data_IF_455330659971
#
_entry.id   IF_455330659971
#
_cell.length_a   1.000
_cell.length_b   1.000
_cell.length_c   1.000
_cell.angle_alpha   90.00
_cell.angle_beta   90.00
_cell.angle_gamma   90.00
#
_symmetry.space_group_name_H-M   'P 1'
#
loop_
_entity.id
_entity.type
_entity.pdbx_description
1 polymer ?
#
# COMPACT_ATOMS: atom_id res chain seq x y z
N UNK A 1 5.86 8.45 7.71
CA UNK A 1 6.58 9.63 6.49
C UNK A 1 6.82 8.07 5.60
N UNK A 2 6.97 8.09 4.18
CA UNK A 2 7.06 6.74 3.12
C UNK A 2 8.08 7.48 2.35
N UNK A 3 9.07 6.65 2.08
CA UNK A 3 10.12 6.93 1.07
C UNK A 3 9.61 5.93 -0.11
N UNK A 4 9.17 5.90 -1.62
CA UNK A 4 8.99 5.14 -2.16
C UNK A 4 9.94 4.72 -3.00
N UNK A 5 10.59 3.52 -3.39
CA UNK A 5 11.15 3.17 -4.95
C UNK A 5 10.49 2.16 -5.84
N UNK A 6 9.68 2.94 -6.91
CA UNK A 6 8.82 2.59 -7.43
C UNK A 6 9.45 1.94 -8.78
N UNK A 7 8.60 1.26 -9.49
CA UNK A 7 9.18 -0.02 -10.40
C UNK A 7 8.97 1.18 -11.68
N UNK A 8 9.53 0.71 -12.61
CA UNK A 8 9.45 1.43 -14.33
C UNK A 8 8.31 1.10 -15.07
N UNK A 9 7.66 0.06 -14.47
CA UNK A 9 6.10 -0.40 -15.02
C UNK A 9 5.14 0.50 -14.98
N UNK A 10 5.31 1.32 -13.44
CA UNK A 10 4.70 2.17 -13.25
C UNK A 10 4.58 3.46 -13.94
N UNK A 11 5.19 3.92 -15.05
CA UNK A 11 4.93 4.40 -15.83
C UNK A 11 4.81 4.42 -17.11
N UNK A 12 3.77 3.07 -17.81
CA UNK A 12 3.19 2.96 -18.48
C UNK A 12 4.38 2.36 -19.82
N UNK A 13 3.83 2.31 -21.10
CA UNK A 13 4.33 2.14 -22.51
C UNK A 13 4.06 3.67 -23.00
N UNK A 14 5.45 3.83 -23.74
CA UNK A 14 6.62 3.67 -23.73
C UNK A 14 7.61 3.48 -22.38
N UNK A 15 6.76 4.04 -21.04
CA UNK A 15 7.53 4.32 -19.81
C UNK A 15 8.54 5.12 -19.83
N UNK A 16 9.87 4.77 -18.82
CA UNK A 16 10.66 5.54 -18.80
C UNK A 16 12.40 5.35 -19.17
N UNK A 17 12.89 6.43 -20.20
CA UNK A 17 13.84 6.11 -21.25
C UNK A 17 15.03 5.06 -20.52
N UNK A 18 15.36 4.62 -21.07
CA UNK A 18 16.44 3.41 -20.73
C UNK A 18 18.28 4.58 -20.16
N UNK A 19 17.88 5.40 -20.77
CA UNK A 19 19.25 6.64 -19.80
C UNK A 19 18.82 7.09 -18.72
N UNK A 20 17.46 7.48 -18.55
CA UNK A 20 16.85 8.06 -17.59
C UNK A 20 17.36 7.29 -16.32
N UNK A 21 17.24 5.81 -16.32
CA UNK A 21 17.16 5.03 -15.10
C UNK A 21 17.95 3.81 -14.86
N UNK A 22 18.95 3.40 -16.12
CA UNK A 22 19.64 2.82 -15.91
C UNK A 22 21.15 3.00 -15.24
N UNK A 23 21.56 2.18 -14.24
CA UNK A 23 22.37 3.00 -13.45
C UNK A 23 22.31 4.46 -12.44
N UNK A 24 20.55 4.42 -12.76
CA UNK A 24 20.87 5.68 -12.10
C UNK A 24 18.92 5.31 -11.04
N UNK A 25 19.03 6.59 -10.38
CA UNK A 25 17.53 7.06 -9.18
C UNK A 25 16.85 8.39 -10.05
N UNK A 26 15.86 8.12 -10.02
CA UNK A 26 14.98 9.49 -10.19
C UNK A 26 13.97 9.76 -9.33
N UNK A 27 14.92 10.47 -8.45
CA UNK A 27 14.26 11.42 -7.03
C UNK A 27 12.81 12.23 -7.22
N UNK A 28 12.03 11.77 -8.44
CA UNK A 28 10.53 12.86 -8.73
C UNK A 28 10.04 11.62 -9.74
N UNK A 29 8.76 11.75 -9.04
CA UNK A 29 7.65 11.22 -10.19
C UNK A 29 6.19 12.38 -9.79
N UNK A 30 6.17 13.07 -11.21
CA UNK A 30 5.15 14.04 -11.02
C UNK A 30 4.01 13.49 -10.31
N UNK A 31 3.47 14.58 -9.52
CA UNK A 31 1.98 14.30 -8.41
C UNK A 31 2.11 12.79 -7.65
N UNK A 32 3.29 11.79 -8.06
CA UNK A 32 3.18 10.62 -7.03
C UNK A 32 3.00 11.06 -5.45
N UNK A 33 3.65 12.14 -4.74
CA UNK A 33 4.10 12.67 -3.83
C UNK A 33 2.71 12.90 -2.81
N UNK A 34 2.02 14.41 -3.66
CA UNK A 34 0.70 14.88 -3.34
C UNK A 34 -0.40 13.82 -3.28
N UNK A 35 -0.48 12.45 -4.50
CA UNK A 35 -1.31 11.94 -4.45
C UNK A 35 -1.41 10.92 -3.74
N UNK A 36 0.06 10.26 -3.11
CA UNK A 36 0.09 9.66 -1.66
C UNK A 36 -0.43 10.19 -0.51
N UNK A 37 -0.34 11.64 -0.17
CA UNK A 37 -0.36 12.12 0.62
C UNK A 37 -2.11 12.44 0.99
N UNK A 38 -2.97 12.77 -0.34
CA UNK A 38 -4.11 12.76 -0.22
C UNK A 38 -5.03 11.53 -0.62
N UNK A 39 -5.13 10.91 -0.85
CA UNK A 39 -5.40 9.15 -1.13
C UNK A 39 -5.41 8.60 -0.21
N UNK A 40 -3.71 8.45 0.69
CA UNK A 40 -4.04 7.93 1.83
C UNK A 40 -5.14 8.19 2.85
N UNK A 41 -5.43 9.83 3.00
CA UNK A 41 -6.49 9.87 3.83
C UNK A 41 -7.81 10.08 3.51
N UNK A 42 -8.25 9.94 1.98
CA UNK A 42 -9.30 9.03 1.51
C UNK A 42 -9.34 7.41 1.77
N UNK A 43 -8.60 6.75 2.03
CA UNK A 43 -8.93 5.36 2.28
C UNK A 43 -8.62 4.78 3.21
N UNK A 44 -7.92 5.35 4.17
CA UNK A 44 -7.81 5.26 5.32
C UNK A 44 -9.02 6.22 6.56
N UNK A 45 -9.97 6.84 5.71
CA UNK A 45 -10.39 7.85 6.25
C UNK A 45 -12.10 7.54 6.72
N UNK A 46 -12.27 6.47 5.89
CA UNK A 46 -13.96 6.13 5.79
C UNK A 46 -14.74 7.15 5.12
N UNK A 47 -16.03 6.68 5.45
CA UNK A 47 -17.25 7.57 5.46
C UNK A 47 -18.08 8.47 6.30
N UNK A 48 -18.08 9.74 6.28
CA UNK A 48 -18.74 10.48 7.40
C UNK A 48 -19.87 11.09 6.61
N UNK A 49 -21.06 11.63 7.63
CA UNK A 49 -22.92 11.97 6.76
C UNK A 49 -22.76 13.25 8.01
N UNK A 50 -23.28 14.16 7.56
CA UNK A 50 -23.74 14.98 7.95
C UNK A 50 -25.48 15.14 8.78
N UNK A 51 -25.75 15.79 9.71
CA UNK A 51 -27.12 15.81 10.12
C UNK A 51 -28.13 16.27 8.89
N UNK A 52 -27.87 16.56 7.74
CA UNK A 52 -28.58 16.76 6.44
C UNK A 52 -28.74 15.29 5.74
N UNK A 53 -27.69 14.29 6.11
CA UNK A 53 -28.21 13.19 5.41
C UNK A 53 -26.85 12.93 4.04
N UNK A 54 -25.53 14.20 3.95
CA UNK A 54 -24.90 14.14 2.76
C UNK A 54 -23.86 13.43 3.35
N UNK A 55 -23.35 12.49 2.51
CA UNK A 55 -22.35 11.83 2.82
C UNK A 55 -20.86 12.35 2.15
N UNK A 56 -20.10 11.94 2.85
CA UNK A 56 -18.52 12.82 1.87
C UNK A 56 -18.05 11.80 2.72
N UNK A 57 -16.10 11.90 2.62
CA UNK A 57 -14.81 11.43 2.80
C UNK A 57 -14.48 12.15 4.33
N UNK A 58 -13.97 11.24 5.44
CA UNK A 58 -13.98 11.91 6.45
C UNK A 58 -12.45 12.55 6.64
N UNK A 59 -11.58 12.03 5.97
CA UNK A 59 -10.16 12.31 5.47
C UNK A 59 -9.37 12.41 6.79
N UNK A 60 -10.02 11.87 7.92
CA UNK A 60 -9.40 12.04 8.83
C UNK A 60 -9.49 13.44 9.81
N UNK A 61 -10.39 14.06 9.52
CA UNK A 61 -10.36 15.86 9.69
C UNK A 61 -10.46 15.74 11.40
N UNK A 62 -11.40 15.00 12.21
CA UNK A 62 -11.27 14.69 13.88
C UNK A 62 -10.04 14.90 14.79
N UNK A 63 -9.53 13.41 13.50
CA UNK A 63 -8.11 12.75 14.59
C UNK A 63 -6.99 12.97 13.23
N UNK A 64 -6.45 13.93 13.12
CA UNK A 64 -5.55 14.45 11.68
C UNK A 64 -4.64 13.04 11.62
N UNK A 65 -4.31 12.45 10.04
CA UNK A 65 -3.39 11.48 10.00
C UNK A 65 -2.53 12.40 8.69
N UNK A 66 -1.15 12.38 9.08
CA UNK A 66 -0.16 13.38 8.75
C UNK A 66 0.56 12.37 7.62
N UNK A 67 0.62 12.52 6.34
CA UNK A 67 1.52 11.52 5.74
C UNK A 67 2.01 12.65 4.94
N UNK A 68 4.18 12.69 4.85
CA UNK A 68 5.21 12.68 4.15
C UNK A 68 5.55 11.72 3.69
N UNK A 69 5.48 12.30 1.46
CA UNK A 69 5.92 11.09 0.55
C UNK A 69 7.54 11.73 0.07
N UNK A 70 8.15 11.22 -0.17
CA UNK A 70 9.11 11.54 -1.01
C UNK A 70 9.14 9.82 -2.07
N UNK A 71 9.08 10.43 -3.41
CA UNK A 71 9.01 9.49 -4.61
C UNK A 71 9.76 8.71 -5.43
N UNK A 72 10.66 8.01 -5.64
CA UNK A 72 11.58 7.58 -6.39
C UNK A 72 11.76 6.90 -7.52
N UNK A 73 11.92 6.88 -8.48
CA UNK A 73 12.29 5.78 -9.75
C UNK A 73 13.23 5.25 -9.83
N UNK A 74 13.40 3.77 -9.61
CA UNK A 74 14.41 2.64 -9.99
C UNK A 74 14.28 1.81 -11.14
N UNK A 75 15.77 1.12 -11.58
CA UNK A 75 15.43 0.16 -12.48
C UNK A 75 14.93 -1.27 -11.87
N UNK A 76 13.95 -1.27 -11.63
CA UNK A 76 13.08 -2.45 -11.32
C UNK A 76 12.29 -2.20 -12.23
N UNK A 77 11.56 -3.70 -12.67
CA UNK A 77 10.57 -4.29 -13.67
C UNK A 77 8.90 -3.76 -13.25
N UNK A 78 8.75 -4.68 -12.32
CA UNK A 78 7.72 -4.72 -11.24
C UNK A 78 8.14 -4.74 -10.16
N UNK A 79 7.27 -4.15 -9.59
CA UNK A 79 6.94 -4.41 -7.90
C UNK A 79 7.27 -3.09 -7.12
N UNK A 80 6.17 -1.92 -6.17
CA UNK A 80 6.83 -0.91 -5.65
C UNK A 80 7.13 -1.16 -4.15
N UNK A 81 8.23 -0.52 -4.03
CA UNK A 81 8.79 -0.90 -2.63
C UNK A 81 8.60 0.22 -1.89
N UNK A 82 8.20 0.16 -0.05
CA UNK A 82 8.08 1.39 0.47
C UNK A 82 8.60 0.97 1.68
N UNK A 83 9.42 2.26 2.31
CA UNK A 83 9.81 2.35 3.30
C UNK A 83 9.26 2.78 4.30
N UNK A 84 8.20 2.87 4.83
CA UNK A 84 7.56 3.55 5.68
C UNK A 84 7.78 3.64 7.35
N UNK A 85 7.67 4.66 7.91
CA UNK A 85 7.49 4.71 9.08
C UNK A 85 6.50 5.57 10.30
N UNK A 86 6.30 4.97 11.06
CA UNK A 86 4.62 5.61 11.74
C UNK A 86 5.37 6.11 12.90
N UNK A 87 4.23 7.04 13.46
CA UNK A 87 4.30 7.50 14.89
C UNK A 87 2.42 7.40 15.38
N UNK A 88 2.51 6.59 16.38
CA UNK A 88 1.02 6.25 16.84
C UNK A 88 0.99 7.79 17.52
N UNK A 89 -0.86 7.80 17.91
CA UNK A 89 -1.21 8.74 18.74
C UNK A 89 -1.31 8.06 20.46
N UNK A 90 -1.62 6.97 20.09
CA UNK A 90 -1.90 6.44 21.49
C UNK A 90 -0.30 6.03 22.19
N UNK A 91 -0.41 6.28 23.47
CA UNK A 91 1.22 5.78 23.98
C UNK A 91 0.53 5.05 25.35
N UNK A 92 1.46 3.48 25.62
CA UNK A 92 2.62 3.52 24.75
C UNK A 92 2.29 3.12 23.27
N UNK A 93 3.53 3.10 22.14
CA UNK A 93 2.84 2.66 20.95
C UNK A 93 3.13 1.04 21.28
N UNK A 94 2.41 0.59 20.34
CA UNK A 94 2.77 -1.09 19.90
C UNK A 94 4.31 -1.37 19.84
N UNK A 95 4.62 -2.77 20.19
CA UNK A 95 5.79 -3.34 20.05
C UNK A 95 6.11 -3.68 18.70
N UNK A 96 7.19 -3.88 18.36
CA UNK A 96 7.05 -4.45 16.77
C UNK A 96 6.47 -5.37 16.67
N UNK A 97 6.52 -6.67 17.52
CA UNK A 97 5.89 -8.08 18.10
C UNK A 97 3.98 -7.69 17.18
N UNK A 98 3.77 -7.03 18.35
CA UNK A 98 2.11 -6.83 18.25
C UNK A 98 1.87 -5.73 16.99
N UNK A 99 3.03 -5.16 15.75
CA UNK A 99 2.81 -5.11 14.56
C UNK A 99 2.53 -6.03 13.72
N UNK A 100 3.67 -7.05 13.87
CA UNK A 100 3.65 -7.70 12.75
C UNK A 100 2.56 -8.91 13.08
N UNK A 101 1.91 -8.96 14.24
CA UNK A 101 0.76 -10.09 14.54
C UNK A 101 -0.22 -9.29 13.69
N UNK A 102 -0.66 -7.82 14.22
CA UNK A 102 -1.80 -7.26 13.38
C UNK A 102 -1.72 -7.33 12.14
N UNK A 103 -0.86 -6.87 11.36
CA UNK A 103 -0.78 -7.39 9.73
C UNK A 103 -0.82 -8.40 9.60
N UNK A 104 -0.27 -9.59 9.84
CA UNK A 104 -0.61 -11.19 9.25
C UNK A 104 -1.87 -11.47 9.97
N UNK A 105 -2.59 -10.86 10.77
CA UNK A 105 -3.68 -11.26 10.77
C UNK A 105 -5.09 -10.40 10.24
N UNK A 106 -4.51 -9.43 9.43
CA UNK A 106 -5.73 -8.70 8.66
C UNK A 106 -6.52 -9.29 7.85
N UNK A 107 -7.54 -9.21 7.55
CA UNK A 107 -8.39 -9.62 6.54
C UNK A 107 -9.06 -8.76 5.96
N UNK A 108 -8.85 -8.31 4.82
CA UNK A 108 -9.87 -7.45 3.75
C UNK A 108 -11.61 -7.95 3.59
N UNK A 109 -12.59 -7.12 3.86
CA UNK A 109 -13.56 -7.34 3.49
C UNK A 109 -13.73 -8.60 2.18
N UNK A 110 -13.11 -8.25 1.07
CA UNK A 110 -12.89 -8.95 -0.43
C UNK A 110 -12.45 -10.15 0.23
N UNK A 111 -11.64 -10.42 1.12
CA UNK A 111 -11.20 -11.80 1.39
C UNK A 111 -12.47 -12.03 1.92
N UNK A 112 -12.89 -12.04 3.09
CA UNK A 112 -13.90 -12.18 3.69
C UNK A 112 -15.31 -12.56 3.18
N UNK A 113 -15.36 -11.91 2.38
CA UNK A 113 -16.57 -12.20 1.34
C UNK A 113 -16.78 -13.10 0.05
N UNK A 114 -15.49 -13.28 -0.12
CA UNK A 114 -15.23 -14.72 -0.66
C UNK A 114 -14.97 -14.63 -2.48
N UNK A 115 -14.41 -12.86 -2.15
CA UNK A 115 -14.31 -12.52 -4.03
C UNK A 115 -13.00 -13.15 -4.14
N UNK A 116 -13.61 -14.37 -5.83
CA UNK A 116 -12.42 -15.42 -6.32
C UNK A 116 -11.02 -14.92 -6.26
N UNK A 117 -11.25 -13.31 -6.83
CA UNK A 117 -9.78 -12.81 -6.82
C UNK A 117 -8.76 -12.34 -5.38
N UNK A 118 -9.17 -12.33 -4.53
CA UNK A 118 -9.07 -11.87 -3.28
C UNK A 118 -8.30 -12.79 -2.87
N UNK A 119 -6.32 -12.51 -2.02
CA UNK A 119 -5.66 -13.29 -1.57
C UNK A 119 -6.20 -14.00 -0.61
N UNK A 120 -6.14 -15.56 -0.48
CA UNK A 120 -6.42 -16.12 0.78
C UNK A 120 -5.22 -15.32 1.55
N UNK A 121 -4.02 -14.90 1.75
CA UNK A 121 -3.67 -13.87 3.27
C UNK A 121 -2.88 -12.75 2.53
N UNK A 122 -3.53 -11.62 2.99
CA UNK A 122 -3.39 -10.16 2.21
C UNK A 122 -1.98 -9.51 2.18
N UNK A 123 -1.67 -10.14 3.36
CA UNK A 123 -0.42 -9.16 4.27
C UNK A 123 0.42 -10.72 4.46
N UNK A 124 1.81 -10.74 4.10
CA UNK A 124 2.52 -11.26 4.23
C UNK A 124 3.49 -10.75 4.82
N UNK A 125 3.87 -11.21 6.23
CA UNK A 125 5.48 -11.14 7.27
C UNK A 125 6.39 -11.67 7.36
N UNK A 126 7.41 -11.22 6.65
CA UNK A 126 8.74 -11.95 6.45
C UNK A 126 9.70 -11.66 7.64
N UNK A 127 10.28 -12.38 8.26
CA UNK A 127 11.16 -12.54 9.18
C UNK A 127 12.58 -12.10 8.73
N UNK A 128 12.86 -12.88 7.64
CA UNK A 128 13.79 -12.53 6.74
C UNK A 128 14.59 -11.11 7.34
N UNK A 129 16.13 -10.57 7.63
CA UNK A 129 16.40 -9.26 7.62
C UNK A 129 16.40 -8.79 6.17
N UNK A 130 16.70 -9.12 4.95
CA UNK A 130 16.56 -8.83 3.77
C UNK A 130 15.79 -8.96 2.84
N UNK A 131 14.05 -8.82 3.54
CA UNK A 131 12.95 -9.00 2.92
C UNK A 131 12.00 -8.36 3.24
N UNK A 132 11.10 -7.33 2.68
CA UNK A 132 10.96 -8.35 0.90
C UNK A 132 11.83 -7.47 -0.12
N UNK A 133 12.18 -8.20 -1.37
CA UNK A 133 12.73 -8.06 -2.79
C UNK A 133 11.96 -8.20 -3.88
N UNK A 134 11.68 -6.62 -4.35
CA UNK A 134 11.23 -6.64 -5.52
C UNK A 134 10.66 -7.92 -6.16
N UNK A 135 12.27 -8.53 -6.85
CA UNK A 135 12.23 -9.13 -7.82
C UNK A 135 11.40 -11.15 -7.13
N UNK A 136 11.82 -11.39 -5.74
CA UNK A 136 11.50 -12.28 -5.54
C UNK A 136 9.85 -12.24 -4.33
N UNK A 137 9.67 -10.96 -4.35
CA UNK A 137 8.61 -11.33 -3.68
C UNK A 137 7.44 -10.73 -4.55
N UNK A 138 7.02 -9.76 -5.66
CA UNK A 138 6.09 -9.12 -6.36
C UNK A 138 5.26 -10.33 -6.60
N UNK A 139 5.26 -11.38 -6.92
CA UNK A 139 4.04 -12.48 -7.16
C UNK A 139 3.78 -12.82 -6.12
N UNK A 140 3.76 -12.68 -4.79
CA UNK A 140 2.74 -13.17 -3.63
C UNK A 140 1.52 -13.24 -4.31
N UNK A 141 1.24 -14.48 -3.75
CA UNK A 141 -0.26 -14.93 -4.36
C UNK A 141 -0.96 -14.29 -5.95
N UNK A 142 -0.13 -14.57 -6.66
CA UNK A 142 -0.41 -14.19 -8.04
C UNK A 142 0.01 -12.64 -8.02
N UNK A 143 0.59 -11.88 -7.27
CA UNK A 143 0.74 -10.46 -7.16
C UNK A 143 -0.80 -10.00 -6.76
N UNK A 144 -1.54 -10.41 -6.21
CA UNK A 144 -2.48 -9.75 -5.29
C UNK A 144 -2.60 -9.63 -3.51
N UNK A 145 -1.66 -10.54 -3.35
CA UNK A 145 -0.98 -9.65 -1.71
C UNK A 145 0.02 -9.04 -1.85
N UNK A 146 0.21 -8.70 -0.30
CA UNK A 146 1.49 -7.55 -0.17
C UNK A 146 2.54 -8.47 0.47
N UNK A 147 3.73 -8.17 0.25
CA UNK A 147 4.84 -8.02 1.60
C UNK A 147 5.12 -7.55 2.13
N UNK A 148 5.44 -7.63 3.76
CA UNK A 148 5.91 -6.95 4.75
C UNK A 148 7.33 -7.84 5.54
N UNK A 149 8.79 -6.50 5.50
CA UNK A 149 9.17 -7.37 6.15
C UNK A 149 9.91 -5.56 7.45
N UNK A 150 11.18 -6.60 7.37
CA UNK A 150 11.90 -5.25 8.67
C UNK A 150 11.08 -4.38 9.40
N UNK A 151 9.75 -5.13 9.94
CA UNK A 151 9.06 -4.78 11.33
C UNK A 151 9.87 -4.10 12.31
N UNK A 152 9.85 -2.92 12.56
CA UNK A 152 11.43 -2.76 13.64
C UNK A 152 10.80 -1.84 14.53
N UNK A 153 11.47 -1.47 15.75
CA UNK A 153 11.68 0.05 16.22
C UNK A 153 12.13 1.17 15.22
N UNK A 154 11.62 2.40 15.23
CA UNK A 154 11.80 3.71 14.61
C UNK A 154 12.62 4.32 15.84
N UNK A 155 13.57 4.92 15.85
CA UNK A 155 14.58 5.53 16.98
C UNK A 155 14.17 7.28 16.66
N UNK A 156 13.04 7.76 15.74
CA UNK A 156 12.79 8.87 15.29
C UNK A 156 11.40 8.95 15.77
N UNK A 157 10.67 8.08 15.21
CA UNK A 157 9.05 7.48 15.34
C UNK A 157 8.76 6.86 16.50
N UNK A 158 7.75 5.65 15.86
CA UNK A 158 7.79 4.51 16.52
C UNK A 158 8.35 3.19 16.18
N UNK A 159 7.17 3.41 15.19
CA UNK A 159 7.85 1.51 14.40
C UNK A 159 8.15 1.59 12.96
N UNK A 160 9.21 1.42 12.24
CA UNK A 160 9.10 1.25 10.97
C UNK A 160 9.62 -0.07 10.17
N UNK A 161 8.51 -0.14 9.23
CA UNK A 161 9.09 -1.54 7.90
C UNK A 161 9.21 -1.19 6.59
N UNK A 162 9.21 -2.56 5.92
CA UNK A 162 9.21 -2.49 4.32
C UNK A 162 7.91 -2.85 4.18
N UNK A 163 7.63 -2.50 2.93
CA UNK A 163 6.19 -2.94 1.99
C UNK A 163 6.86 -3.11 0.91
N UNK A 164 6.09 -4.44 0.16
CA UNK A 164 6.39 -4.73 -1.19
C UNK A 164 4.96 -5.09 -1.58
N UNK A 165 4.13 -4.11 -2.88
CA UNK A 165 3.56 -4.57 -3.64
C UNK A 165 3.46 -4.44 -4.95
N UNK A 166 3.16 -5.69 -5.73
CA UNK A 166 2.76 -5.53 -7.37
C UNK A 166 2.15 -4.68 -8.21
N UNK A 167 2.95 -3.32 -8.43
CA UNK A 167 2.06 -2.02 -8.81
C UNK A 167 0.90 -2.39 -9.76
N UNK A 168 1.43 -3.43 -10.85
CA UNK A 168 0.29 -3.52 -12.32
C UNK A 168 -0.57 -4.46 -11.81
N UNK A 169 -0.30 -5.31 -10.61
CA UNK A 169 -1.71 -6.33 -10.29
C UNK A 169 -2.23 -5.87 -8.71
N UNK A 170 -2.05 -5.67 -7.75
CA UNK A 170 -2.76 -5.19 -6.70
C UNK A 170 -3.30 -4.10 -6.71
N UNK A 171 -1.86 -3.00 -7.56
CA UNK A 171 -1.55 -1.96 -7.68
C UNK A 171 -3.07 -1.20 -8.63
N UNK A 172 -3.06 -2.07 -9.60
CA UNK A 172 -4.18 -1.85 -10.53
C UNK A 172 -5.12 -2.55 -11.33
N UNK A 173 -4.78 -3.90 -11.96
CA UNK A 173 -5.59 -4.50 -12.61
C UNK A 173 -6.30 -5.32 -11.51
N UNK A 174 -5.61 -6.08 -10.67
CA UNK A 174 -6.28 -7.30 -9.83
C UNK A 174 -7.19 -6.68 -8.69
N UNK A 175 -7.02 -5.38 -8.36
CA UNK A 175 -7.62 -4.82 -7.41
C UNK A 175 -8.56 -4.51 -7.88
N UNK A 176 -8.87 -3.88 -9.13
CA UNK A 176 -9.84 -3.13 -10.21
C UNK A 176 -11.15 -4.57 -10.15
N UNK A 177 -10.57 -5.64 -10.49
CA UNK A 177 -11.36 -7.15 -10.56
C UNK A 177 -11.95 -7.40 -8.99
N UNK A 178 -11.16 -7.30 -8.16
CA UNK A 178 -11.72 -7.54 -6.96
C UNK A 178 -12.77 -6.01 -6.55
N UNK A 179 -12.63 -5.17 -6.47
CA UNK A 179 -13.59 -3.88 -6.68
C UNK A 179 -14.78 -4.63 -7.28
N UNK A 180 -14.66 -5.12 -8.49
CA UNK A 180 -16.13 -5.60 -9.43
C UNK A 180 -16.59 -6.80 -8.71
N UNK A 181 -16.02 -7.95 -8.59
CA UNK A 181 -16.38 -8.93 -7.70
C UNK A 181 -17.05 -8.68 -6.30
N UNK A 182 -16.47 -7.84 -5.54
CA UNK A 182 -17.26 -6.93 -4.90
C UNK A 182 -18.40 -6.64 -4.68
N UNK A 183 -18.33 -5.69 -5.96
CA UNK A 183 -20.11 -4.80 -6.06
C UNK A 183 -20.88 -5.89 -6.50
N UNK A 184 -20.46 -7.30 -7.40
CA UNK A 184 -21.14 -7.97 -7.44
C UNK A 184 -22.26 -8.88 -6.48
N UNK A 185 -20.85 -9.22 -5.82
CA UNK A 185 -21.40 -9.57 -4.44
C UNK A 185 -22.70 -8.83 -3.67
N UNK A 186 -22.15 -7.65 -3.35
CA UNK A 186 -23.26 -6.91 -2.91
C UNK A 186 -24.08 -6.20 -3.87
N UNK A 187 -24.68 -6.32 -5.11
CA UNK A 187 -25.67 -6.48 -5.37
C UNK A 187 -25.41 -4.82 -5.80
N UNK A 188 -24.84 -4.57 -6.09
CA UNK A 188 -24.58 -3.08 -6.57
C UNK A 188 -24.27 -3.46 -8.46
N UNK A 189 -24.19 -4.29 -8.74
CA UNK A 189 -23.60 -5.09 -10.16
C UNK A 189 -24.56 -6.55 -10.22
N UNK A 190 -25.04 -6.21 -11.71
CA UNK A 190 -25.60 -7.46 -11.96
C UNK A 190 -24.85 -7.82 -12.92
N UNK A 191 -24.99 -9.49 -12.63
CA UNK A 191 -24.49 -10.46 -13.58
C UNK A 191 -25.44 -10.78 -14.77
#
# INVERSE_FOLDING_TARGET
MITTMQAISGAGYPGVPSLDILDNVVPHISGEEEKIEWETLKILGGITETDEGVKSFDMHARHPLRVSASCNRVPVIDGHTECVSVRFARRPPPSPQQVREALAAFTPEAQASGCPSAPRHTIFVHEEPDRPQPRLDRYYQDGAGVSVGRVRQCPVLDIKFVVLANNVSIGAATSSIINAELAVIRGVVQT
#
